data_IF_391977506146
#
_entry.id   IF_391977506146
#
_cell.length_a   1.000
_cell.length_b   1.000
_cell.length_c   1.000
_cell.angle_alpha   90.00
_cell.angle_beta   90.00
_cell.angle_gamma   90.00
#
_symmetry.space_group_name_H-M   'P 1'
#
loop_
_entity.id
_entity.type
_entity.pdbx_description
1 polymer ?
#
# COMPACT_ATOMS: atom_id res chain seq x y z
N UNK A 1 -45.50 -2.46 -6.02
CA UNK A 1 -44.30 -3.11 -5.59
C UNK A 1 -43.58 -4.63 -6.33
N UNK A 2 -44.22 -5.39 -6.96
CA UNK A 2 -43.51 -6.75 -7.25
C UNK A 2 -42.56 -5.97 -8.33
N UNK A 3 -43.08 -4.82 -9.02
CA UNK A 3 -41.96 -4.13 -10.08
C UNK A 3 -40.37 -3.78 -9.35
N UNK A 4 -40.69 -3.30 -8.56
CA UNK A 4 -39.70 -2.60 -7.60
C UNK A 4 -38.87 -3.60 -7.15
N UNK A 5 -39.61 -4.55 -6.79
CA UNK A 5 -38.74 -5.99 -5.84
C UNK A 5 -37.84 -6.26 -7.02
N UNK A 6 -37.99 -6.63 -8.35
CA UNK A 6 -37.64 -6.75 -9.44
C UNK A 6 -36.61 -5.88 -10.15
N UNK A 7 -36.06 -5.05 -10.14
CA UNK A 7 -35.75 -4.25 -10.21
C UNK A 7 -34.57 -4.46 -9.17
N UNK A 8 -34.70 -4.29 -7.97
CA UNK A 8 -34.03 -4.29 -7.34
C UNK A 8 -32.71 -5.41 -6.84
N UNK A 9 -33.33 -6.78 -7.10
CA UNK A 9 -32.68 -7.92 -7.63
C UNK A 9 -31.89 -8.07 -8.53
N UNK A 10 -32.47 -7.57 -9.72
CA UNK A 10 -31.55 -7.34 -11.51
C UNK A 10 -30.48 -5.98 -11.03
N UNK A 11 -30.28 -5.29 -10.18
CA UNK A 11 -29.23 -4.57 -10.05
C UNK A 11 -28.49 -5.11 -8.82
N UNK A 12 -28.49 -5.73 -7.74
CA UNK A 12 -28.02 -6.45 -6.99
C UNK A 12 -27.27 -7.77 -7.95
N UNK A 13 -28.24 -8.44 -8.62
CA UNK A 13 -27.18 -9.25 -9.58
C UNK A 13 -26.21 -8.96 -10.79
N UNK A 14 -26.24 -7.67 -11.10
CA UNK A 14 -25.28 -6.95 -11.95
C UNK A 14 -24.22 -6.62 -11.37
N UNK A 15 -24.47 -5.78 -9.87
CA UNK A 15 -23.52 -6.02 -9.17
C UNK A 15 -22.36 -6.63 -8.68
N UNK A 16 -23.20 -7.81 -8.46
CA UNK A 16 -22.58 -9.41 -7.51
C UNK A 16 -21.52 -9.96 -9.00
N UNK A 17 -21.98 -9.65 -10.24
CA UNK A 17 -21.85 -10.31 -11.16
C UNK A 17 -20.39 -9.33 -11.92
N UNK A 18 -20.51 -8.12 -11.63
CA UNK A 18 -19.29 -7.05 -12.04
C UNK A 18 -18.18 -7.42 -10.89
N UNK A 19 -18.32 -7.60 -9.47
CA UNK A 19 -17.40 -7.51 -8.69
C UNK A 19 -16.88 -8.81 -8.59
N UNK A 20 -17.41 -9.81 -9.30
CA UNK A 20 -17.02 -11.25 -9.43
C UNK A 20 -16.01 -10.78 -10.83
N UNK A 21 -16.53 -10.89 -11.64
CA UNK A 21 -15.54 -10.16 -13.23
C UNK A 21 -14.15 -9.52 -12.69
N UNK A 22 -14.67 -8.17 -11.54
CA UNK A 22 -13.23 -7.72 -11.15
C UNK A 22 -12.35 -8.50 -10.53
N UNK A 23 -12.77 -9.10 -9.72
CA UNK A 23 -12.09 -9.95 -9.25
C UNK A 23 -11.17 -11.43 -9.73
N UNK A 24 -11.51 -11.51 -10.67
CA UNK A 24 -11.00 -12.06 -11.86
C UNK A 24 -9.95 -11.68 -13.16
N UNK A 25 -10.34 -10.32 -12.99
CA UNK A 25 -9.47 -10.18 -14.18
C UNK A 25 -8.63 -8.37 -13.49
N UNK A 26 -8.87 -8.73 -12.37
CA UNK A 26 -8.30 -7.65 -11.61
C UNK A 26 -8.46 -6.00 -11.86
N UNK A 27 -8.94 -5.10 -11.56
CA UNK A 27 -8.79 -3.68 -12.09
C UNK A 27 -7.49 -2.82 -11.43
N UNK A 28 -6.02 -2.91 -11.97
CA UNK A 28 -4.41 -2.52 -11.32
C UNK A 28 -4.68 -0.79 -11.00
N UNK A 29 -4.06 0.01 -10.20
CA UNK A 29 -3.94 1.43 -11.11
C UNK A 29 -3.30 1.45 -11.67
N UNK A 30 -4.59 2.23 -12.83
CA UNK A 30 -3.96 2.94 -13.99
C UNK A 30 -2.70 3.59 -13.82
N UNK A 31 -1.96 3.80 -15.09
CA UNK A 31 -1.07 4.82 -15.24
C UNK A 31 -1.59 6.21 -15.71
N UNK A 32 -1.55 7.65 -15.01
CA UNK A 32 -1.88 8.62 -15.51
C UNK A 32 -0.83 9.32 -16.35
N UNK A 33 -1.07 9.67 -17.57
CA UNK A 33 0.12 10.25 -18.41
C UNK A 33 0.30 11.83 -17.81
N UNK A 34 1.90 11.81 -17.34
CA UNK A 34 2.37 13.22 -16.78
C UNK A 34 2.11 14.49 -17.39
N UNK A 35 1.39 14.46 -18.62
CA UNK A 35 1.30 15.29 -19.64
C UNK A 35 -0.21 15.82 -19.54
N UNK A 36 -0.81 15.09 -18.93
CA UNK A 36 -2.58 15.21 -18.42
C UNK A 36 -2.91 16.02 -17.58
N UNK A 37 -4.01 16.61 -17.69
CA UNK A 37 -4.54 17.76 -16.97
C UNK A 37 -5.08 16.85 -15.37
N UNK A 38 -4.99 15.79 -15.60
CA UNK A 38 -5.59 15.08 -13.93
C UNK A 38 -4.25 15.07 -13.68
N UNK A 39 -2.59 14.51 -14.02
CA UNK A 39 -1.52 14.68 -13.14
C UNK A 39 -1.22 15.95 -12.79
N UNK A 40 -1.60 17.18 -13.60
CA UNK A 40 -1.27 18.42 -13.16
C UNK A 40 -2.42 18.77 -11.67
N UNK A 41 -3.16 18.16 -11.80
CA UNK A 41 -4.76 18.89 -10.42
C UNK A 41 -3.90 17.47 -9.26
N UNK A 42 -3.62 16.52 -9.49
CA UNK A 42 -3.51 15.31 -8.41
C UNK A 42 -1.52 15.12 -7.90
N UNK A 43 -1.13 15.51 -9.44
CA UNK A 43 0.85 15.24 -9.10
C UNK A 43 0.62 13.76 -8.75
N UNK A 44 0.09 12.86 -9.11
CA UNK A 44 0.20 11.14 -9.49
C UNK A 44 0.02 10.59 -10.86
N UNK A 45 1.04 10.04 -10.55
CA UNK A 45 0.80 9.02 -11.37
C UNK A 45 0.22 7.71 -11.95
N UNK A 46 -0.61 7.49 -11.15
CA UNK A 46 -1.36 6.44 -10.93
C UNK A 46 -3.03 6.82 -10.25
N UNK A 47 -3.83 6.17 -10.70
CA UNK A 47 -5.36 6.29 -9.57
C UNK A 47 -5.69 4.68 -8.61
N UNK A 48 -6.09 5.36 -8.17
CA UNK A 48 -6.16 3.78 -6.90
C UNK A 48 -6.90 2.66 -8.24
N UNK A 49 -6.67 1.42 -7.97
CA UNK A 49 -7.33 0.47 -8.29
C UNK A 49 -7.90 -0.82 -7.40
N UNK A 50 -7.88 -2.25 -7.30
CA UNK A 50 -8.62 -3.00 -6.71
C UNK A 50 -7.96 -3.76 -6.38
N UNK A 51 -8.88 -4.71 -6.76
CA UNK A 51 -7.98 -6.64 -6.80
C UNK A 51 -6.72 -6.38 -7.88
N UNK A 52 -5.38 -7.01 -7.67
CA UNK A 52 -4.24 -7.20 -8.23
C UNK A 52 -4.17 -8.65 -8.27
N UNK A 53 -3.95 -8.80 -9.88
CA UNK A 53 -3.97 -10.20 -10.60
C UNK A 53 -2.46 -10.69 -11.14
N UNK A 54 -2.27 -11.60 -10.84
CA UNK A 54 -0.73 -12.72 -11.17
C UNK A 54 -0.58 -13.39 -10.85
N UNK A 55 0.62 -14.49 -11.28
CA UNK A 55 1.10 -15.55 -10.57
C UNK A 55 1.26 -15.55 -9.20
N UNK A 56 1.00 -15.91 -8.19
CA UNK A 56 1.70 -15.93 -6.46
C UNK A 56 2.53 -16.53 -6.28
N UNK A 57 3.40 -15.95 -5.71
CA UNK A 57 5.22 -16.62 -5.35
C UNK A 57 4.93 -17.29 -4.41
N UNK A 58 5.35 -18.62 -4.29
CA UNK A 58 5.28 -19.40 -3.31
C UNK A 58 6.90 -19.69 -2.54
N UNK A 59 7.89 -19.35 -3.58
CA UNK A 59 8.99 -19.58 -3.19
C UNK A 59 10.07 -18.21 -2.20
N UNK A 60 10.68 -18.76 -1.04
CA UNK A 60 10.82 -17.71 -0.27
C UNK A 60 12.09 -16.65 -0.97
N UNK A 61 12.37 -15.24 -0.85
CA UNK A 61 13.15 -14.34 -1.64
C UNK A 61 14.34 -14.01 -0.27
N UNK A 62 15.27 -14.84 -0.88
CA UNK A 62 16.31 -14.37 0.43
C UNK A 62 17.21 -13.27 0.49
N UNK A 63 17.13 -12.05 -1.28
CA UNK A 63 17.74 -11.19 -1.44
C UNK A 63 16.63 -10.09 -2.05
N UNK A 64 16.16 -8.85 -1.62
CA UNK A 64 15.53 -7.79 -1.87
C UNK A 64 15.48 -6.97 -2.83
N UNK A 65 17.25 -6.79 -3.11
CA UNK A 65 18.09 -5.69 -3.56
C UNK A 65 17.59 -5.23 -5.35
N UNK A 66 17.14 -6.67 -5.69
CA UNK A 66 16.74 -6.31 -7.06
C UNK A 66 15.07 -5.50 -7.04
N UNK A 67 14.32 -5.71 -6.23
CA UNK A 67 13.35 -4.42 -6.31
C UNK A 67 13.83 -3.02 -6.30
N UNK A 68 14.93 -2.50 -6.59
CA UNK A 68 15.24 -1.39 -6.31
C UNK A 68 15.19 -0.57 -7.79
N UNK A 69 15.46 -1.93 -8.25
CA UNK A 69 15.58 -1.40 -9.95
C UNK A 69 14.33 -2.54 -11.09
N UNK A 70 13.26 -2.34 -10.15
CA UNK A 70 12.51 -3.83 -10.34
C UNK A 70 11.04 -2.59 -12.09
N UNK A 71 11.21 -1.32 -12.04
CA UNK A 71 10.82 -0.53 -12.88
C UNK A 71 11.86 0.45 -13.78
N UNK A 72 11.15 0.61 -14.76
CA UNK A 72 11.98 1.55 -16.18
C UNK A 72 12.43 2.70 -15.14
N UNK A 73 13.41 3.67 -15.36
CA UNK A 73 13.80 4.68 -15.28
C UNK A 73 12.80 6.00 -14.64
N UNK A 74 11.93 5.99 -15.13
CA UNK A 74 10.87 6.86 -15.31
C UNK A 74 9.83 6.48 -13.72
N UNK A 75 9.66 4.95 -13.28
CA UNK A 75 8.78 4.64 -12.43
C UNK A 75 9.68 4.08 -10.96
N UNK A 76 11.15 3.42 -10.96
CA UNK A 76 12.03 3.03 -10.42
C UNK A 76 11.39 1.83 -9.96
N UNK A 77 11.59 2.23 -8.32
CA UNK A 77 11.55 0.97 -7.96
C UNK A 77 9.73 1.13 -6.96
N UNK A 78 8.86 1.46 -7.98
CA UNK A 78 7.36 1.89 -7.64
C UNK A 78 6.93 0.50 -7.95
N UNK A 79 5.85 -0.10 -7.20
CA UNK A 79 5.23 -1.54 -6.69
C UNK A 79 3.34 -1.18 -6.51
N UNK A 80 2.49 -2.08 -7.28
CA UNK A 80 1.17 -2.00 -6.58
C UNK A 80 1.20 -2.62 -5.27
N UNK A 81 0.73 -1.88 -4.57
CA UNK A 81 -0.24 -2.53 -3.06
C UNK A 81 -1.70 -2.83 -2.75
N UNK A 82 -1.90 -4.04 -2.46
CA UNK A 82 -3.06 -4.51 -2.19
C UNK A 82 -3.43 -4.28 -0.86
N UNK A 83 -4.43 -3.61 -0.15
CA UNK A 83 -4.84 -3.79 0.90
C UNK A 83 -6.13 -4.20 1.46
N UNK A 84 -7.19 -4.55 2.29
CA UNK A 84 -7.86 -5.15 2.70
C UNK A 84 -8.53 -3.97 3.44
N UNK A 85 -9.39 -3.92 2.69
CA UNK A 85 -11.08 -2.54 3.49
C UNK A 85 -11.73 -3.15 4.27
N UNK A 86 -12.16 -2.16 5.22
CA UNK A 86 -12.93 -3.14 6.26
C UNK A 86 -14.73 -4.01 5.35
N UNK A 87 -15.06 -3.19 4.50
CA UNK A 87 -15.91 -3.44 3.74
C UNK A 87 -16.03 -5.11 2.77
N UNK A 88 -14.98 -5.33 2.41
CA UNK A 88 -14.55 -7.14 1.78
C UNK A 88 -13.88 -6.29 0.75
N UNK A 89 -14.23 -5.09 0.01
CA UNK A 89 -13.69 -5.20 -1.28
C UNK A 89 -11.89 -4.55 -1.09
N UNK A 90 -11.16 -5.08 -1.99
CA UNK A 90 -9.39 -4.34 -1.57
C UNK A 90 -9.44 -3.22 -2.11
N UNK A 91 -8.32 -2.51 -2.10
CA UNK A 91 -7.91 -1.17 -2.70
C UNK A 91 -6.59 -1.46 -2.96
N UNK A 92 -6.32 -1.31 -3.48
CA UNK A 92 -4.92 -0.86 -5.11
C UNK A 92 -4.46 0.45 -4.89
N UNK A 93 -3.17 0.71 -4.91
CA UNK A 93 -2.07 1.84 -5.03
C UNK A 93 -0.85 1.61 -5.37
N UNK A 94 -0.32 2.62 -6.17
CA UNK A 94 1.20 2.22 -6.36
C UNK A 94 1.89 3.35 -5.30
N UNK A 95 3.33 2.11 -4.65
CA UNK A 95 3.92 3.13 -3.26
C UNK A 95 5.63 2.53 -3.98
N UNK A 96 6.19 3.54 -3.04
CA UNK A 96 7.74 2.54 -3.23
C UNK A 96 8.28 2.10 -2.59
N UNK A 97 9.23 1.12 -3.22
CA UNK A 97 9.67 -0.10 -1.88
C UNK A 97 10.83 0.14 -2.34
N UNK A 98 11.49 -0.95 -1.35
CA UNK A 98 13.53 -0.11 -0.98
C UNK A 98 13.51 -1.65 -0.19
N UNK A 99 14.66 -2.51 -1.05
CA UNK A 99 15.43 -3.80 -0.57
C UNK A 99 16.41 -3.20 0.11
N UNK A 100 16.92 -4.14 1.05
CA UNK A 100 18.14 -4.12 1.62
C UNK A 100 18.11 -5.86 2.18
N UNK A 101 19.27 -6.43 0.78
CA UNK A 101 19.54 -7.60 0.88
C UNK A 101 18.23 -8.51 1.66
N UNK A 102 18.44 -9.29 2.54
CA UNK A 102 17.30 -10.21 3.33
C UNK A 102 16.19 -9.26 3.86
N UNK A 103 15.83 -8.29 3.82
CA UNK A 103 15.12 -6.83 4.09
C UNK A 103 14.67 -6.06 3.25
N UNK A 104 13.25 -6.38 3.25
CA UNK A 104 12.20 -5.32 2.60
C UNK A 104 11.37 -4.10 3.30
N UNK A 105 11.18 -2.85 2.21
CA UNK A 105 10.68 -1.92 3.05
C UNK A 105 9.73 -1.12 2.15
N UNK A 106 8.70 -0.72 3.20
CA UNK A 106 7.98 0.22 2.40
C UNK A 106 7.89 1.43 3.22
N UNK A 107 7.38 2.95 2.49
CA UNK A 107 7.15 3.57 3.37
C UNK A 107 5.84 4.24 3.12
N UNK A 108 5.41 4.95 4.04
CA UNK A 108 3.82 6.13 4.21
C UNK A 108 3.74 7.45 4.70
N UNK A 109 3.55 8.61 3.56
CA UNK A 109 3.51 9.32 4.21
C UNK A 109 2.27 10.16 4.61
N UNK A 110 1.94 9.90 6.13
CA UNK A 110 0.81 11.04 6.46
C UNK A 110 0.78 12.38 6.62
N UNK A 111 0.08 13.28 5.75
CA UNK A 111 -0.23 14.64 6.08
C UNK A 111 -1.64 15.09 6.43
N UNK A 112 -0.94 16.21 7.14
CA UNK A 112 -2.41 16.89 7.72
C UNK A 112 -3.42 17.05 6.83
N UNK A 113 -4.59 16.89 7.70
CA UNK A 113 -5.83 16.59 7.12
C UNK A 113 -5.97 17.80 5.65
N UNK A 114 -5.73 18.81 6.72
CA UNK A 114 -5.82 20.42 5.87
C UNK A 114 -5.18 20.43 4.30
N UNK A 115 -4.27 19.58 4.31
CA UNK A 115 -3.27 19.47 3.56
C UNK A 115 -3.32 18.32 2.30
N UNK A 116 -4.38 17.32 2.63
CA UNK A 116 -4.70 15.75 2.04
C UNK A 116 -5.23 16.38 0.74
N UNK A 117 -5.38 15.56 -0.37
CA UNK A 117 -6.24 15.72 -1.39
C UNK A 117 -7.34 15.09 -1.19
N UNK A 118 -8.33 15.54 -1.69
CA UNK A 118 -9.88 14.80 -1.49
C UNK A 118 -9.63 13.29 -2.09
N UNK A 119 -10.37 12.34 -1.83
CA UNK A 119 -10.39 11.59 -2.76
C UNK A 119 -11.06 11.68 -3.93
N UNK A 120 -10.67 11.08 -5.18
CA UNK A 120 -9.81 9.75 -5.18
C UNK A 120 -8.31 10.17 -4.86
N UNK A 121 -7.77 11.17 -4.75
CA UNK A 121 -6.19 11.86 -4.73
C UNK A 121 -5.31 11.81 -3.88
N UNK A 122 -6.28 11.00 -2.57
CA UNK A 122 -5.77 10.72 -1.30
C UNK A 122 -5.17 9.48 -0.99
N UNK A 123 -4.15 9.38 -0.77
CA UNK A 123 -3.14 7.79 -0.30
C UNK A 123 -3.99 7.31 1.25
N UNK A 124 -4.80 6.82 1.97
CA UNK A 124 -4.60 6.45 2.85
C UNK A 124 -4.56 4.86 3.72
N UNK A 125 -3.46 4.37 2.41
CA UNK A 125 -3.52 2.90 2.25
C UNK A 125 -3.68 2.13 3.74
N UNK A 126 -2.34 3.18 4.27
CA UNK A 126 -2.35 2.61 6.24
C UNK A 126 -3.60 2.47 6.83
N UNK A 127 -4.10 3.26 7.17
CA UNK A 127 -5.38 2.92 7.88
C UNK A 127 -5.85 1.57 7.49
N UNK A 128 -6.09 0.98 6.27
CA UNK A 128 -6.27 -0.67 6.26
C UNK A 128 -5.26 -1.26 6.64
N UNK A 129 -4.02 -1.08 6.63
CA UNK A 129 -2.66 -2.04 7.47
C UNK A 129 -2.77 -2.08 8.78
N UNK A 130 -2.90 -0.58 9.64
CA UNK A 130 -3.37 -1.00 10.71
C UNK A 130 -4.39 -2.05 11.32
N UNK A 131 -5.45 -2.07 9.98
CA UNK A 131 -6.14 -3.07 11.17
C UNK A 131 -6.21 -4.18 10.14
N UNK A 132 -5.94 -4.64 9.11
CA UNK A 132 -4.96 -6.16 8.84
C UNK A 132 -3.58 -5.60 8.26
N UNK A 133 -2.94 -6.03 8.80
CA UNK A 133 -1.57 -5.57 8.26
C UNK A 133 -1.01 -6.43 7.04
N UNK A 134 -2.29 -7.62 6.58
CA UNK A 134 -1.72 -8.49 5.43
C UNK A 134 -2.02 -8.13 4.22
N UNK A 135 -1.42 -8.11 3.47
CA UNK A 135 -1.71 -7.14 2.00
C UNK A 135 -0.87 -8.22 0.96
N UNK A 136 -1.31 -7.74 -0.33
CA UNK A 136 -0.55 -8.47 -1.82
C UNK A 136 -0.37 -7.24 -2.41
N UNK A 137 1.49 -7.95 -3.13
CA UNK A 137 2.29 -6.75 -3.77
C UNK A 137 2.52 -7.10 -5.04
N UNK A 138 2.60 -6.61 -5.72
CA UNK A 138 2.80 -6.74 -7.29
C UNK A 138 3.92 -6.30 -7.97
N UNK A 139 5.00 -6.84 -7.67
CA UNK A 139 6.61 -6.83 -7.97
C UNK A 139 7.04 -7.51 -8.74
N UNK A 140 7.45 -6.67 -9.61
CA UNK A 140 7.68 -7.22 -11.22
C UNK A 140 6.72 -8.50 -11.58
N UNK A 141 5.73 -8.03 -11.97
CA UNK A 141 4.24 -8.54 -12.84
C UNK A 141 3.86 -9.74 -11.86
N UNK A 142 4.54 -10.51 -10.60
CA UNK A 142 4.19 -11.40 -9.79
C UNK A 142 3.42 -10.57 -8.66
N UNK A 143 2.73 -11.64 -8.00
CA UNK A 143 2.08 -11.51 -6.72
C UNK A 143 2.79 -12.23 -5.49
N UNK A 144 3.42 -11.31 -4.59
CA UNK A 144 3.57 -11.88 -3.61
C UNK A 144 2.52 -11.43 -2.27
N UNK A 145 2.35 -12.47 -1.40
CA UNK A 145 1.66 -12.21 -0.13
C UNK A 145 2.42 -11.85 1.03
N UNK A 146 2.40 -10.66 1.74
CA UNK A 146 2.98 -10.50 2.46
C UNK A 146 2.45 -9.27 3.67
N UNK A 147 3.01 -9.26 5.35
CA UNK A 147 2.92 -8.97 6.47
C UNK A 147 3.41 -7.68 6.26
N UNK A 148 2.77 -6.28 6.86
CA UNK A 148 3.47 -4.93 7.08
C UNK A 148 3.89 -4.58 8.45
N UNK A 149 4.88 -4.83 8.88
CA UNK A 149 5.09 -4.44 10.51
C UNK A 149 5.80 -3.13 10.50
N UNK A 150 4.46 -2.11 11.25
CA UNK A 150 5.31 -1.03 11.25
C UNK A 150 7.03 -0.66 12.64
N UNK A 151 7.93 -0.27 11.46
CA UNK A 151 9.15 0.06 12.51
C UNK A 151 8.58 0.91 13.19
N UNK A 152 9.20 0.67 14.69
CA UNK A 152 9.11 1.99 15.79
C UNK A 152 10.07 2.35 16.45
N UNK A 153 11.39 1.60 16.04
CA UNK A 153 12.77 1.86 16.05
C UNK A 153 13.03 3.18 15.52
N UNK A 154 13.61 3.95 16.13
CA UNK A 154 14.57 5.29 15.91
C UNK A 154 15.48 5.18 14.84
N UNK A 155 16.24 4.47 15.40
CA UNK A 155 17.83 4.39 14.83
C UNK A 155 17.79 3.85 13.68
N UNK A 156 16.79 3.02 13.18
CA UNK A 156 16.42 2.21 12.13
C UNK A 156 15.45 2.90 11.19
N UNK A 157 14.35 3.98 11.64
CA UNK A 157 13.98 4.70 10.95
C UNK A 157 14.89 5.85 10.28
N UNK A 158 15.96 6.27 10.84
CA UNK A 158 17.07 7.77 10.86
C UNK A 158 17.77 7.02 9.82
N UNK A 159 18.20 5.62 9.53
CA UNK A 159 19.08 4.95 8.91
C UNK A 159 17.91 4.70 7.51
N UNK A 160 16.77 4.37 7.35
CA UNK A 160 15.82 4.14 6.27
C UNK A 160 15.85 5.68 5.81
N UNK A 161 15.81 6.61 6.21
CA UNK A 161 15.48 8.25 5.87
C UNK A 161 16.46 8.63 5.53
N UNK A 162 18.05 8.19 5.70
CA UNK A 162 19.38 9.04 5.35
C UNK A 162 19.42 10.15 6.26
N UNK A 163 18.99 10.21 7.16
CA UNK A 163 19.44 11.10 8.22
C UNK A 163 18.26 12.38 8.33
N UNK A 164 17.85 12.21 7.01
CA UNK A 164 16.41 13.50 6.97
C UNK A 164 15.51 12.76 8.30
N UNK A 165 14.99 14.01 8.75
CA UNK A 165 13.58 13.74 9.96
C UNK A 165 12.25 13.59 9.17
N UNK A 166 11.43 12.50 9.89
CA UNK A 166 10.44 11.76 9.76
C UNK A 166 9.53 12.62 9.35
N UNK A 167 9.36 13.85 10.14
CA UNK A 167 8.61 14.76 10.66
C UNK A 167 8.97 16.03 9.71
N UNK A 168 8.30 16.21 8.91
CA UNK A 168 7.93 17.52 8.19
C UNK A 168 7.00 18.51 9.30
N UNK A 169 7.52 19.88 8.92
CA UNK A 169 6.88 21.10 9.84
C UNK A 169 6.96 22.03 8.96
N UNK A 170 6.30 22.99 8.91
CA UNK A 170 5.94 24.20 7.86
C UNK A 170 5.15 25.63 9.18
N UNK A 171 5.95 26.60 8.83
CA UNK A 171 5.25 28.19 9.74
C UNK A 171 4.28 28.37 8.89
N UNK A 172 3.06 28.32 9.64
CA UNK A 172 1.63 28.69 9.37
C UNK A 172 1.46 30.30 9.38
N UNK A 173 0.77 30.76 8.67
CA UNK A 173 0.35 32.22 8.51
C UNK A 173 0.16 32.82 10.06
N UNK A 174 -0.61 31.82 11.42
CA UNK A 174 -0.14 32.26 12.65
C UNK A 174 1.52 32.64 13.34
N UNK A 175 2.48 32.33 12.47
CA UNK A 175 3.84 32.16 12.66
C UNK A 175 4.47 31.08 13.56
N UNK A 176 3.20 30.21 13.90
CA UNK A 176 4.21 28.69 14.57
C UNK A 176 4.46 27.71 13.57
N UNK A 177 5.25 26.34 14.33
CA UNK A 177 5.38 25.55 13.31
C UNK A 177 4.22 24.61 13.65
N UNK A 178 3.80 23.92 12.72
CA UNK A 178 3.06 23.01 12.16
C UNK A 178 3.27 21.95 11.75
N UNK A 179 3.08 20.12 12.20
CA UNK A 179 3.31 19.37 11.43
C UNK A 179 2.90 19.22 10.24
N UNK A 180 3.11 19.33 8.89
CA UNK A 180 2.48 18.97 7.87
C UNK A 180 2.73 17.69 7.20
N UNK A 181 3.64 16.93 7.49
CA UNK A 181 3.50 15.42 7.24
C UNK A 181 4.49 14.37 8.35
N UNK A 182 4.23 13.42 8.57
CA UNK A 182 5.02 12.52 9.02
C UNK A 182 4.98 11.12 8.17
N UNK A 183 6.08 10.67 8.03
CA UNK A 183 6.21 9.42 7.05
C UNK A 183 7.00 8.34 8.19
N UNK A 184 6.30 7.63 7.93
CA UNK A 184 6.29 6.06 8.20
C UNK A 184 6.97 4.88 7.31
N UNK A 185 7.82 4.22 8.30
CA UNK A 185 8.15 2.95 7.53
C UNK A 185 7.92 1.54 8.31
N UNK A 186 7.40 1.15 7.36
CA UNK A 186 7.10 -0.67 7.41
C UNK A 186 8.37 -1.80 6.98
N UNK A 187 8.66 -2.54 7.70
CA UNK A 187 8.99 -4.00 7.22
C UNK A 187 8.19 -4.95 6.67
N UNK A 188 8.66 -5.21 5.86
CA UNK A 188 7.79 -6.48 4.79
C UNK A 188 8.20 -8.07 4.93
N UNK A 189 7.50 -8.31 5.70
CA UNK A 189 7.72 -10.35 5.97
C UNK A 189 6.89 -10.72 4.49
N UNK A 190 7.58 -11.56 3.67
CA UNK A 190 6.66 -12.73 2.77
C UNK A 190 6.22 -14.00 4.00
N UNK A 191 4.63 -13.77 3.40
CA UNK A 191 3.96 -15.02 3.47
C UNK A 191 3.58 -16.46 3.09
N UNK A 192 3.11 -17.04 3.44
CA UNK A 192 2.65 -18.78 2.39
C UNK A 192 4.06 -19.11 1.58
N UNK A 193 5.41 -19.04 2.40
CA UNK A 193 6.46 -19.45 1.91
C UNK A 193 7.03 -20.54 3.06
N UNK A 194 7.20 -21.86 1.66
CA UNK A 194 8.16 -22.67 3.23
C UNK A 194 9.02 -21.79 4.53
N UNK A 195 8.91 -22.65 5.39
CA UNK A 195 10.04 -21.59 6.48
C UNK A 195 11.47 -22.67 5.85
N UNK A 196 12.38 -21.65 5.66
CA UNK A 196 13.94 -21.78 5.61
C UNK A 196 14.18 -22.20 6.77
N UNK A 197 14.72 -23.40 7.19
CA UNK A 197 15.11 -24.08 8.45
C UNK A 197 15.97 -23.26 9.30
N UNK A 198 14.89 -23.32 10.53
CA UNK A 198 15.63 -22.70 11.82
C UNK A 198 16.06 -21.15 11.74
N UNK A 199 15.52 -20.15 11.41
CA UNK A 199 15.66 -18.84 12.12
C UNK A 199 14.83 -18.24 12.16
N UNK A 200 13.78 -18.37 13.68
CA UNK A 200 13.37 -17.52 13.93
C UNK A 200 12.72 -16.83 13.58
N UNK A 201 11.39 -17.62 13.22
CA UNK A 201 9.98 -16.49 13.08
C UNK A 201 9.60 -15.51 14.23
N UNK A 202 10.06 -14.16 13.94
CA UNK A 202 10.30 -13.60 15.33
C UNK A 202 8.48 -13.06 15.50
N UNK A 203 8.21 -13.62 16.55
CA UNK A 203 6.86 -13.88 17.05
C UNK A 203 5.89 -12.18 16.61
N UNK A 204 4.91 -12.05 16.05
CA UNK A 204 3.81 -11.20 16.28
C UNK A 204 4.04 -10.40 17.75
N UNK A 205 4.23 -9.05 17.36
CA UNK A 205 4.51 -8.62 19.08
C UNK A 205 2.75 -8.72 19.53
N UNK A 206 3.07 -9.24 20.92
CA UNK A 206 1.66 -9.62 21.38
C UNK A 206 1.11 -8.38 21.76
N UNK A 207 0.17 -7.88 21.65
CA UNK A 207 -0.97 -6.93 22.09
C UNK A 207 -0.84 -6.76 23.51
N UNK A 208 0.07 -5.69 23.95
CA UNK A 208 0.62 -5.73 25.65
C UNK A 208 -0.89 -5.06 25.89
N UNK A 209 -1.74 -5.65 26.56
CA UNK A 209 -3.37 -4.91 27.28
C UNK A 209 -2.64 -4.67 28.25
N UNK A 210 -2.64 -3.17 28.57
CA UNK A 210 -2.29 -2.01 29.28
C UNK A 210 -3.87 -2.23 30.07
N UNK A 211 -3.96 -2.93 31.55
CA UNK A 211 -4.57 -2.38 32.68
C UNK A 211 -4.28 -0.85 33.15
#
# INVERSE_FOLDING_TARGET
MKAVKTGVLVLVAVVVVTLLTLRVTGLEPPYVDPASQEFAKSGRTTRPGLWLTGEVVHEPVTNWDWVNKVNDPIRKNTIMLETRTWYGIPHSVTINIVGRGDKLYVQGSERDFRLQKPFPYSKAWWTNVERDPRVRMKIGGKIYEMTLVLIRDRAEVAQLQRGRDPVTKEVGPDGQEHITQVTHWWRVYQRNVPEYGNGSAAAAPEKTTSQ
#
